data_IF_830385434632
#
_entry.id   IF_830385434632
#
_cell.length_a   1.000
_cell.length_b   1.000
_cell.length_c   1.000
_cell.angle_alpha   90.00
_cell.angle_beta   90.00
_cell.angle_gamma   90.00
#
_symmetry.space_group_name_H-M   'P 1'
#
loop_
_entity.id
_entity.type
_entity.pdbx_description
1 polymer ?
#
# COMPACT_ATOMS: atom_id res chain seq x y z
N UNK A 1 23.79 -18.53 -16.42
CA UNK A 1 23.79 -17.24 -16.06
C UNK A 1 22.91 -16.37 -16.94
N UNK A 2 21.92 -15.68 -16.48
CA UNK A 2 21.38 -14.52 -17.34
C UNK A 2 21.65 -13.21 -17.56
N UNK A 3 22.55 -12.83 -18.65
CA UNK A 3 23.11 -11.48 -18.55
C UNK A 3 21.39 -11.49 -19.18
N UNK A 4 20.73 -10.21 -18.17
CA UNK A 4 19.77 -9.65 -18.74
C UNK A 4 20.27 -8.45 -19.92
N UNK A 5 19.70 -8.36 -20.82
CA UNK A 5 20.08 -7.29 -21.94
C UNK A 5 19.94 -5.76 -21.30
N UNK A 6 20.06 -4.96 -21.82
CA UNK A 6 20.16 -3.42 -21.05
C UNK A 6 18.73 -3.28 -22.26
N UNK A 7 17.58 -3.43 -21.09
CA UNK A 7 16.27 -2.97 -21.27
C UNK A 7 16.57 -1.60 -21.78
N UNK A 8 15.58 -1.41 -22.80
CA UNK A 8 15.39 0.02 -23.37
C UNK A 8 14.30 0.64 -23.26
N UNK A 9 13.96 1.68 -21.72
CA UNK A 9 12.67 1.81 -21.19
C UNK A 9 12.50 3.10 -21.68
N UNK A 10 11.51 3.72 -21.80
CA UNK A 10 11.10 5.45 -22.38
C UNK A 10 11.59 6.20 -21.24
N UNK A 11 11.85 7.45 -21.62
CA UNK A 11 12.26 8.60 -20.41
C UNK A 11 11.09 8.57 -19.02
N UNK A 12 9.80 8.63 -19.71
CA UNK A 12 8.89 8.08 -18.65
C UNK A 12 8.73 7.03 -17.51
N UNK A 13 8.73 5.90 -18.06
CA UNK A 13 9.27 4.98 -16.83
C UNK A 13 10.95 4.82 -16.80
N UNK A 14 11.38 5.22 -17.03
CA UNK A 14 13.15 5.38 -16.60
C UNK A 14 13.30 6.84 -15.04
N UNK A 15 12.55 7.37 -15.32
CA UNK A 15 11.96 8.74 -14.25
C UNK A 15 10.76 7.92 -13.67
N UNK A 16 10.31 7.36 -13.94
CA UNK A 16 9.09 6.55 -12.42
C UNK A 16 9.87 5.42 -11.76
N UNK A 17 10.91 4.82 -12.54
CA UNK A 17 11.80 3.97 -11.67
C UNK A 17 13.02 4.66 -10.66
N UNK A 18 13.15 5.74 -11.41
CA UNK A 18 14.05 6.74 -10.52
C UNK A 18 13.49 7.24 -9.29
N UNK A 19 11.99 7.65 -9.64
CA UNK A 19 11.44 8.14 -8.11
C UNK A 19 10.86 6.92 -7.17
N UNK A 20 10.83 6.02 -8.06
CA UNK A 20 10.63 4.58 -6.69
C UNK A 20 12.10 4.08 -6.32
N UNK A 21 12.94 4.28 -6.65
CA UNK A 21 14.08 4.10 -6.03
C UNK A 21 14.81 5.50 -5.56
N UNK A 22 14.12 6.44 -5.34
CA UNK A 22 14.35 7.53 -4.30
C UNK A 22 14.43 7.12 -2.97
N UNK A 23 15.75 6.81 -1.95
CA UNK A 23 15.04 6.46 -0.56
C UNK A 23 14.53 7.94 -0.03
N UNK A 24 13.91 7.51 0.93
CA UNK A 24 13.32 8.20 1.74
C UNK A 24 14.02 8.42 2.90
N UNK A 25 14.22 9.63 3.40
CA UNK A 25 15.18 10.04 4.86
C UNK A 25 14.27 9.24 5.94
N UNK A 26 15.43 8.06 6.76
CA UNK A 26 15.44 7.08 7.59
C UNK A 26 14.02 7.62 8.69
N UNK A 27 14.03 9.00 9.06
CA UNK A 27 13.04 9.19 10.22
C UNK A 27 11.50 9.71 10.23
N UNK A 28 11.64 9.62 8.16
CA UNK A 28 10.32 9.21 7.61
C UNK A 28 9.72 8.34 7.30
N UNK A 29 10.41 7.24 7.58
CA UNK A 29 10.08 5.63 7.42
C UNK A 29 9.75 5.10 8.58
N UNK A 30 10.43 5.67 9.77
CA UNK A 30 10.55 5.44 11.45
C UNK A 30 9.47 5.48 11.99
N UNK A 31 8.38 5.07 12.36
CA UNK A 31 7.50 5.22 13.03
C UNK A 31 7.60 5.54 14.52
N UNK A 32 7.39 6.40 14.59
CA UNK A 32 7.19 7.11 16.55
C UNK A 32 6.26 6.39 17.28
N UNK A 33 5.05 6.36 16.50
CA UNK A 33 3.64 5.14 17.23
C UNK A 33 2.68 5.02 16.63
N UNK A 34 2.36 3.66 16.18
CA UNK A 34 1.71 2.43 15.52
C UNK A 34 0.12 2.46 16.16
N UNK A 35 -0.66 2.74 15.90
CA UNK A 35 -2.06 2.23 16.69
C UNK A 35 -3.02 1.49 15.38
N UNK A 36 -3.44 0.88 15.61
CA UNK A 36 -3.98 -0.41 14.49
C UNK A 36 -5.73 -0.46 15.47
N UNK A 37 -6.64 0.11 14.52
CA UNK A 37 -7.89 0.25 15.26
C UNK A 37 -8.49 -1.07 14.98
N UNK A 38 -8.08 -2.29 15.13
CA UNK A 38 -8.72 -3.41 14.73
C UNK A 38 -10.23 -3.29 15.14
N UNK A 39 -10.40 -3.59 16.57
CA UNK A 39 -11.96 -3.56 16.73
C UNK A 39 -12.60 -2.50 16.51
N UNK A 40 -12.25 -1.13 16.25
CA UNK A 40 -13.33 -0.41 15.38
C UNK A 40 -13.27 -0.64 13.97
N UNK A 41 -12.87 -1.12 12.97
CA UNK A 41 -12.89 -1.45 11.68
C UNK A 41 -11.96 -0.13 11.06
N UNK A 42 -11.98 0.67 11.79
CA UNK A 42 -11.48 2.46 11.25
C UNK A 42 -9.86 2.29 10.04
N UNK A 43 -8.78 1.51 11.09
CA UNK A 43 -7.80 1.27 9.77
C UNK A 43 -6.29 1.55 10.97
N UNK A 44 -5.89 1.87 10.54
CA UNK A 44 -3.63 2.00 10.32
C UNK A 44 -3.92 3.89 11.08
N UNK A 45 -3.27 4.27 12.17
CA UNK A 45 -2.75 5.55 12.07
C UNK A 45 -1.13 5.29 12.52
N UNK A 46 -0.27 6.36 12.06
CA UNK A 46 1.28 5.86 12.10
C UNK A 46 1.67 7.60 12.27
N UNK A 47 2.14 8.00 13.78
CA UNK A 47 2.81 8.68 13.91
C UNK A 47 4.37 9.07 13.84
N UNK A 48 5.10 9.34 12.73
CA UNK A 48 6.32 9.23 12.56
C UNK A 48 7.47 10.36 13.02
N UNK A 49 8.72 9.76 13.07
CA UNK A 49 9.70 10.75 13.54
C UNK A 49 10.04 11.76 13.44
N UNK A 50 9.58 12.07 11.59
CA UNK A 50 10.09 13.09 11.34
C UNK A 50 8.91 14.21 11.70
N UNK A 51 8.01 14.19 12.21
CA UNK A 51 6.65 14.65 13.07
C UNK A 51 5.11 14.69 11.97
N UNK A 52 5.41 13.63 11.11
CA UNK A 52 4.29 13.54 10.19
C UNK A 52 3.29 12.81 10.80
N UNK A 53 1.73 12.72 10.03
CA UNK A 53 0.75 11.99 10.64
C UNK A 53 0.03 11.27 9.60
N UNK A 54 -0.02 10.04 9.29
CA UNK A 54 -0.36 9.37 8.40
C UNK A 54 -1.63 8.21 8.68
N UNK A 55 -2.89 8.18 8.20
CA UNK A 55 -3.79 7.50 8.28
C UNK A 55 -4.23 6.85 7.26
N UNK A 56 -4.55 5.41 6.92
CA UNK A 56 -5.23 4.59 6.04
C UNK A 56 -6.27 4.25 6.81
N UNK A 57 -7.76 3.30 6.17
CA UNK A 57 -8.60 2.74 6.22
C UNK A 57 -8.34 1.60 5.78
N UNK A 58 -9.30 0.58 6.56
CA UNK A 58 -8.77 -1.11 6.09
C UNK A 58 -9.10 -0.77 4.38
N UNK A 59 -10.18 -0.89 4.05
CA UNK A 59 -10.49 -0.71 2.59
C UNK A 59 -9.34 -0.41 2.06
N UNK A 60 -9.01 0.78 1.91
CA UNK A 60 -8.02 1.79 1.40
C UNK A 60 -6.53 0.44 1.55
N UNK A 61 -6.33 0.15 2.26
CA UNK A 61 -4.92 -0.91 2.92
C UNK A 61 -5.10 -1.75 1.81
N UNK A 62 -6.68 -2.72 1.80
CA UNK A 62 -6.55 -3.59 1.03
C UNK A 62 -6.31 -3.59 -0.64
N UNK A 63 -6.88 -2.51 -1.03
CA UNK A 63 -6.87 -1.77 -2.16
C UNK A 63 -5.34 -1.77 -2.57
N UNK A 64 -4.38 -0.71 -1.87
CA UNK A 64 -3.08 -0.75 -1.39
C UNK A 64 -1.81 -1.82 -1.42
N UNK A 65 -3.05 -3.06 -1.25
CA UNK A 65 -1.83 -4.28 -0.82
C UNK A 65 -0.81 -4.45 -1.51
N UNK A 66 0.34 -4.15 -0.89
CA UNK A 66 2.04 -4.83 -1.84
C UNK A 66 2.34 -5.62 -2.39
N UNK A 67 1.52 -7.11 -1.94
CA UNK A 67 1.59 -8.09 -2.76
C UNK A 67 2.20 -8.71 -3.83
N UNK A 68 2.63 -9.45 -4.62
CA UNK A 68 3.11 -9.24 -6.27
C UNK A 68 1.93 -9.84 -6.83
N UNK A 69 0.91 -10.23 -6.45
CA UNK A 69 -0.09 -10.58 -7.69
C UNK A 69 -1.64 -9.53 -7.20
N UNK A 70 -1.53 -8.48 -6.12
CA UNK A 70 -2.25 -7.42 -6.09
C UNK A 70 -1.56 -6.31 -6.97
N UNK A 71 -0.31 -6.15 -6.85
CA UNK A 71 0.94 -4.93 -7.48
C UNK A 71 1.08 -5.60 -8.93
N UNK A 72 0.88 -6.47 -9.27
CA UNK A 72 0.87 -6.98 -10.53
C UNK A 72 -0.80 -6.73 -11.39
N UNK A 73 -1.49 -7.08 -11.05
CA UNK A 73 -2.88 -7.17 -10.91
C UNK A 73 -3.54 -5.49 -11.32
N UNK A 74 -3.03 -4.50 -10.34
CA UNK A 74 -2.86 -3.03 -10.42
C UNK A 74 -1.94 -2.66 -11.63
N UNK A 75 -0.80 -2.61 -11.75
CA UNK A 75 -0.41 -2.31 -12.88
C UNK A 75 -0.80 -3.09 -14.31
N UNK A 76 -1.53 -4.03 -14.34
CA UNK A 76 -2.15 -4.31 -15.59
C UNK A 76 -3.60 -3.22 -16.04
N UNK A 77 -4.14 -3.24 -14.45
CA UNK A 77 -5.12 -2.51 -14.59
C UNK A 77 -5.62 -0.61 -14.94
N UNK A 78 -3.49 -0.02 -14.48
CA UNK A 78 -3.62 1.28 -14.18
C UNK A 78 -3.93 1.64 -13.27
N UNK A 79 -4.49 0.90 -12.12
CA UNK A 79 -4.85 1.57 -11.07
C UNK A 79 -3.65 2.08 -10.09
N UNK A 80 -4.12 3.40 -9.24
CA UNK A 80 -3.17 3.67 -7.64
C UNK A 80 -3.36 3.03 -6.79
N UNK A 81 -2.25 2.48 -5.99
CA UNK A 81 -2.37 1.71 -4.69
C UNK A 81 -3.70 3.01 -3.84
N UNK A 82 -4.28 2.32 -3.11
CA UNK A 82 -5.67 2.64 -2.80
C UNK A 82 -7.11 2.66 -3.62
N UNK A 83 -6.98 2.84 -5.00
CA UNK A 83 -8.07 2.98 -5.82
C UNK A 83 -8.72 1.43 -5.39
N UNK A 84 -10.02 1.33 -5.91
CA UNK A 84 -11.10 0.38 -5.63
C UNK A 84 -10.97 -0.66 -6.58
N UNK A 85 -11.23 -1.74 -6.70
CA UNK A 85 -11.74 -2.52 -7.77
C UNK A 85 -12.75 -1.99 -8.49
N UNK A 86 -12.84 -1.78 -9.70
CA UNK A 86 -14.36 -1.18 -10.43
C UNK A 86 -15.12 -2.58 -10.15
N UNK A 87 -16.26 -2.37 -9.94
CA UNK A 87 -17.37 -3.39 -10.01
C UNK A 87 -17.50 -3.86 -10.98
N UNK A 88 -17.60 -5.11 -11.29
CA UNK A 88 -18.04 -5.74 -12.72
C UNK A 88 -19.21 -5.43 -12.23
N UNK A 89 -19.86 -4.85 -13.93
CA UNK A 89 -21.48 -4.51 -13.97
C UNK A 89 -22.45 -5.85 -14.04
N UNK A 90 -21.87 -6.94 -13.57
CA UNK A 90 -22.57 -8.39 -13.62
C UNK A 90 -23.81 -7.81 -13.12
N UNK A 91 -24.92 -8.23 -13.51
CA UNK A 91 -26.80 -8.16 -12.88
C UNK A 91 -26.78 -8.54 -11.73
N UNK A 92 -25.98 -10.13 -11.45
CA UNK A 92 -26.07 -11.16 -10.24
C UNK A 92 -24.64 -10.90 -9.31
N UNK A 93 -24.30 -9.80 -9.01
CA UNK A 93 -23.05 -9.89 -8.32
C UNK A 93 -23.73 -10.31 -6.75
N UNK A 94 -23.35 -11.79 -6.46
CA UNK A 94 -23.16 -12.22 -4.89
C UNK A 94 -22.81 -10.70 -3.75
N UNK A 95 -23.33 -10.44 -2.76
CA UNK A 95 -22.82 -9.28 -2.13
C UNK A 95 -21.61 -10.10 -1.81
N UNK A 96 -20.39 -9.61 -2.09
CA UNK A 96 -19.22 -9.51 -1.30
C UNK A 96 -19.17 -8.68 -0.03
N UNK A 97 -18.43 -9.09 1.04
CA UNK A 97 -18.46 -8.25 2.54
C UNK A 97 -17.16 -7.24 2.52
N UNK A 98 -17.29 -6.20 2.62
CA UNK A 98 -16.43 -5.67 2.32
C UNK A 98 -14.79 -5.85 3.02
N UNK A 99 -13.61 -5.76 2.24
CA UNK A 99 -12.49 -6.70 3.42
C UNK A 99 -11.86 -6.19 4.46
N UNK A 100 -12.10 -6.90 5.42
CA UNK A 100 -11.18 -6.82 6.73
C UNK A 100 -10.54 -7.33 7.06
N UNK A 101 -9.54 -6.89 7.98
CA UNK A 101 -8.42 -7.82 8.47
C UNK A 101 -9.05 -8.53 9.63
N UNK A 102 -8.57 -9.45 9.74
CA UNK A 102 -8.88 -10.46 10.80
C UNK A 102 -8.05 -10.54 11.95
N UNK A 103 -6.37 -10.48 11.39
CA UNK A 103 -5.97 -10.26 12.68
C UNK A 103 -4.94 -9.31 12.03
N UNK A 104 -3.57 -8.59 12.65
CA UNK A 104 -2.84 -8.02 12.28
C UNK A 104 -1.03 -8.33 12.95
N UNK A 105 -0.27 -8.66 12.37
CA UNK A 105 1.29 -8.75 13.29
C UNK A 105 2.14 -8.05 12.46
N UNK A 106 2.94 -7.61 13.29
CA UNK A 106 4.25 -6.73 12.99
C UNK A 106 5.10 -7.71 12.84
N UNK A 107 5.65 -7.73 11.39
CA UNK A 107 6.57 -8.39 11.36
C UNK A 107 7.97 -7.51 11.29
N UNK A 108 8.82 -7.49 12.45
CA UNK A 108 9.99 -7.25 12.67
C UNK A 108 10.06 -5.97 13.28
N UNK A 109 10.87 -5.19 12.93
CA UNK A 109 10.49 -3.12 13.08
C UNK A 109 10.65 -2.68 12.01
N UNK A 110 9.84 -3.33 10.68
CA UNK A 110 10.08 -2.72 9.51
C UNK A 110 8.42 -2.69 8.70
N UNK A 111 7.74 -4.01 9.26
CA UNK A 111 6.38 -3.69 8.51
C UNK A 111 5.61 -4.20 9.32
N UNK A 112 4.08 -3.93 8.84
CA UNK A 112 3.11 -4.86 8.85
C UNK A 112 2.26 -5.99 8.48
N UNK A 113 1.91 -7.16 8.90
CA UNK A 113 1.28 -7.70 8.02
C UNK A 113 -0.09 -8.01 8.31
N UNK A 114 -1.11 -8.65 7.74
CA UNK A 114 -3.02 -8.56 7.84
C UNK A 114 -3.00 -9.55 7.23
N UNK A 115 -3.71 -10.23 8.22
CA UNK A 115 -4.85 -11.52 7.45
C UNK A 115 -6.52 -11.21 7.24
N UNK A 116 -6.67 -11.37 6.15
CA UNK A 116 -8.28 -10.57 5.48
C UNK A 116 -9.33 -11.91 5.38
N UNK A 117 -10.28 -11.24 5.51
CA UNK A 117 -11.27 -12.26 5.65
C UNK A 117 -11.43 -12.58 4.36
N UNK A 118 -11.11 -11.97 3.14
CA UNK A 118 -11.19 -12.38 2.12
C UNK A 118 -10.27 -13.76 1.79
N UNK A 119 -9.24 -14.07 2.74
CA UNK A 119 -8.32 -15.24 2.70
C UNK A 119 -7.09 -14.58 2.25
N UNK A 120 -6.82 -13.38 1.65
CA UNK A 120 -5.40 -12.99 1.50
C UNK A 120 -4.60 -12.56 2.88
N UNK A 121 -3.00 -12.68 3.02
CA UNK A 121 -2.88 -12.28 4.14
C UNK A 121 -0.90 -12.48 3.42
N UNK A 122 -0.45 -12.58 2.03
CA UNK A 122 0.79 -12.09 1.34
C UNK A 122 1.35 -10.65 1.73
N UNK A 123 0.19 -9.80 2.02
CA UNK A 123 0.60 -8.45 2.01
C UNK A 123 1.70 -8.02 3.10
N UNK A 124 2.64 -7.93 2.89
CA UNK A 124 3.73 -6.79 3.85
C UNK A 124 3.95 -5.68 3.58
N UNK A 125 3.19 -4.74 4.59
CA UNK A 125 2.84 -3.41 4.78
C UNK A 125 4.22 -2.71 5.24
N UNK A 126 5.64 -2.36 4.65
CA UNK A 126 6.50 -2.04 5.13
C UNK A 126 6.36 -0.40 5.32
N UNK A 127 7.32 0.19 6.26
CA UNK A 127 6.67 1.14 7.01
C UNK A 127 7.56 2.51 5.66
N UNK A 128 8.14 1.90 4.74
CA UNK A 128 8.83 2.77 3.58
C UNK A 128 7.83 2.77 2.62
N UNK A 129 6.72 1.86 2.35
CA UNK A 129 5.42 1.28 1.24
C UNK A 129 4.72 2.36 1.82
N UNK A 130 4.10 2.17 3.18
CA UNK A 130 2.86 3.43 3.59
C UNK A 130 3.30 4.76 3.31
N UNK A 131 4.57 4.81 3.83
CA UNK A 131 5.14 6.32 4.14
C UNK A 131 4.38 6.64 2.50
N UNK A 132 5.36 5.70 1.40
CA UNK A 132 4.73 6.40 -0.18
C UNK A 132 3.59 6.44 -0.37
N UNK A 133 2.94 5.38 0.00
CA UNK A 133 1.15 5.90 -0.32
C UNK A 133 0.43 6.17 0.79
N UNK A 134 0.93 7.26 1.40
CA UNK A 134 0.54 7.92 2.28
C UNK A 134 -0.58 8.52 1.13
N UNK A 135 -1.94 9.09 1.90
CA UNK A 135 -3.11 9.42 1.28
C UNK A 135 -3.70 10.54 1.96
N UNK A 136 -2.55 11.22 3.18
CA UNK A 136 -3.00 12.50 3.91
C UNK A 136 -2.69 14.08 2.56
N UNK A 137 -3.46 14.99 3.28
CA UNK A 137 -3.51 16.08 2.44
C UNK A 137 -2.42 16.56 1.91
N UNK A 138 -1.41 16.65 2.61
CA UNK A 138 -0.12 16.95 2.27
C UNK A 138 1.42 16.33 1.14
N UNK A 139 0.68 15.13 1.40
CA UNK A 139 1.26 14.02 0.54
C UNK A 139 0.30 14.07 -0.94
N UNK A 140 -1.18 14.20 -0.98
CA UNK A 140 -1.51 14.29 -2.12
C UNK A 140 -1.30 15.54 -2.45
N UNK A 141 -1.62 16.84 -2.39
CA UNK A 141 -0.48 17.90 -2.69
C UNK A 141 0.69 17.84 -3.44
N UNK A 142 1.31 17.54 -2.85
CA UNK A 142 2.49 16.99 -3.82
C UNK A 142 2.75 16.04 -4.63
N UNK A 143 1.59 15.20 -4.95
CA UNK A 143 1.77 14.34 -5.56
C UNK A 143 0.84 14.08 -7.07
N UNK A 144 -0.18 15.78 -6.86
CA UNK A 144 -0.77 16.50 -8.31
C UNK A 144 0.32 16.90 -9.06
#
# INVERSE_FOLDING_TARGET
MSHEGIRFVSREEALADAAQDTRLPREAVTPAKVRVHLTSGEGVEIEWKDGHHSKWTFPWLRDACPCATCHEERQHTGRKPGEPKPKAKELFTMYQAPAKPTSVEKIGNYALKFKWNDGHEAGIYSWDHLRRVCNCDACRSTKA
#
